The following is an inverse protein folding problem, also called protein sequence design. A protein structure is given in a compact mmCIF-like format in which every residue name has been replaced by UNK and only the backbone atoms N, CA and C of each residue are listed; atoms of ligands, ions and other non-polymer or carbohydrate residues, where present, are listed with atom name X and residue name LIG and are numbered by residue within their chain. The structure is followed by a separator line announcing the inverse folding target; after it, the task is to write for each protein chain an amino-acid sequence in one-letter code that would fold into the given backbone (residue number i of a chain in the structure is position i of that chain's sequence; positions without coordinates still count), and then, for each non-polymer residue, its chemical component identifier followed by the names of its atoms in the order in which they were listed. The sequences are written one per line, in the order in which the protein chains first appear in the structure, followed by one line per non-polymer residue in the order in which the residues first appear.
data_IF_460565786958
#
_entry.id   IF_460565786958
#
_cell.length_a   1.000
_cell.length_b   1.000
_cell.length_c   1.000
_cell.angle_alpha   90.00
_cell.angle_beta   90.00
_cell.angle_gamma   90.00
#
_symmetry.space_group_name_H-M   'P 1'
#
loop_
_entity.id
_entity.type
_entity.pdbx_description
1 polymer ?
#
# COMPACT_ATOMS: atom_id res chain seq x y z
N UNK A 1 -52.66 11.07 -46.80
CA UNK A 1 -51.59 11.13 -46.09
C UNK A 1 -51.34 11.02 -44.39
N UNK A 2 -50.50 10.07 -44.09
CA UNK A 2 -49.94 9.36 -43.17
C UNK A 2 -49.12 9.86 -42.62
N UNK A 3 -48.91 11.02 -41.62
CA UNK A 3 -47.66 11.06 -41.04
C UNK A 3 -46.94 10.35 -39.75
N UNK A 4 -45.84 9.24 -40.11
CA UNK A 4 -45.70 8.88 -39.06
C UNK A 4 -44.48 9.40 -38.48
N UNK A 5 -44.57 9.40 -37.08
CA UNK A 5 -43.58 10.54 -36.35
C UNK A 5 -43.28 9.35 -35.74
N UNK A 6 -41.65 9.10 -35.56
CA UNK A 6 -40.86 8.25 -34.91
C UNK A 6 -40.32 9.26 -33.96
N UNK A 7 -40.99 8.19 -32.74
CA UNK A 7 -40.27 8.94 -30.86
C UNK A 7 -39.22 7.72 -31.10
N UNK A 8 -37.98 9.14 -31.02
CA UNK A 8 -36.45 8.61 -30.49
C UNK A 8 -36.33 8.19 -29.21
N UNK A 9 -36.59 7.76 -28.50
CA UNK A 9 -36.19 7.15 -26.93
C UNK A 9 -35.03 6.85 -26.87
N UNK A 10 -34.34 8.04 -26.65
CA UNK A 10 -32.81 8.37 -25.67
C UNK A 10 -32.81 7.52 -24.22
N UNK A 11 -32.78 6.60 -24.30
CA UNK A 11 -32.52 5.87 -22.79
C UNK A 11 -31.52 6.55 -22.15
N UNK A 12 -31.62 7.67 -21.81
CA UNK A 12 -30.41 8.20 -20.54
C UNK A 12 -30.03 6.74 -19.63
N UNK A 13 -28.84 6.68 -19.69
CA UNK A 13 -28.23 5.69 -19.51
C UNK A 13 -27.81 7.05 -17.79
N UNK A 14 -28.49 7.03 -16.26
CA UNK A 14 -28.09 7.72 -15.28
C UNK A 14 -26.89 6.83 -14.92
N UNK A 15 -25.80 7.17 -15.05
CA UNK A 15 -24.71 6.55 -14.04
C UNK A 15 -25.64 6.90 -12.84
N UNK A 16 -25.11 6.45 -11.91
CA UNK A 16 -25.93 6.96 -10.45
C UNK A 16 -24.58 7.53 -10.41
N UNK A 17 -24.72 9.11 -9.88
CA UNK A 17 -23.71 10.26 -9.04
C UNK A 17 -23.44 9.77 -7.64
N UNK A 18 -22.60 8.82 -7.30
CA UNK A 18 -21.70 8.74 -5.87
C UNK A 18 -21.88 10.40 -5.35
N UNK A 19 -22.85 10.16 -4.26
CA UNK A 19 -22.96 11.12 -3.39
C UNK A 19 -21.98 12.16 -2.93
N UNK A 20 -20.16 11.37 -3.29
CA UNK A 20 -19.49 11.65 -2.20
C UNK A 20 -18.00 12.27 -3.16
N UNK A 21 -18.42 12.34 -4.66
CA UNK A 21 -17.33 12.80 -4.94
C UNK A 21 -16.26 12.01 -5.91
N UNK A 22 -16.24 10.92 -5.28
CA UNK A 22 -15.00 9.77 -5.70
C UNK A 22 -15.59 9.11 -6.98
N UNK A 23 -14.58 8.64 -7.91
CA UNK A 23 -15.12 8.41 -9.38
C UNK A 23 -14.50 6.74 -9.42
N UNK A 24 -15.73 6.07 -10.04
CA UNK A 24 -15.12 4.46 -10.08
C UNK A 24 -13.77 4.20 -11.06
N UNK A 25 -13.11 3.05 -10.81
CA UNK A 25 -12.22 2.66 -12.14
C UNK A 25 -12.10 2.67 -13.28
N UNK A 26 -14.19 2.51 -13.61
CA UNK A 26 -14.43 2.65 -14.99
C UNK A 26 -14.24 4.39 -15.25
N UNK A 27 -14.89 5.03 -14.43
CA UNK A 27 -14.46 6.44 -14.99
C UNK A 27 -13.21 7.16 -14.82
N UNK A 28 -12.36 6.45 -14.73
CA UNK A 28 -11.32 6.65 -14.69
C UNK A 28 -10.49 5.89 -15.49
N UNK A 29 -10.99 5.26 -16.16
CA UNK A 29 -10.70 4.24 -17.35
C UNK A 29 -11.09 5.42 -18.54
N UNK A 30 -12.36 5.67 -18.86
CA UNK A 30 -12.67 6.90 -19.64
C UNK A 30 -11.82 8.31 -19.30
N UNK A 31 -11.69 8.43 -18.32
CA UNK A 31 -10.71 9.87 -17.88
C UNK A 31 -9.68 9.90 -18.59
N UNK A 32 -8.45 8.55 -18.73
CA UNK A 32 -7.68 8.06 -19.18
C UNK A 32 -7.56 8.46 -20.80
N UNK A 33 -8.37 7.50 -20.87
CA UNK A 33 -8.95 7.43 -22.54
C UNK A 33 -9.26 9.04 -22.99
N UNK A 34 -9.66 9.61 -22.58
CA UNK A 34 -10.12 10.80 -22.79
C UNK A 34 -8.78 11.81 -22.75
N UNK A 35 -7.65 11.34 -21.97
CA UNK A 35 -6.10 12.82 -22.47
C UNK A 35 -5.33 12.08 -23.34
N UNK A 36 -5.95 11.09 -24.06
CA UNK A 36 -4.99 11.06 -25.42
C UNK A 36 -4.56 12.31 -25.99
N UNK A 37 -3.33 12.56 -26.42
CA UNK A 37 -2.98 13.84 -26.75
C UNK A 37 -2.86 14.79 -26.13
N UNK A 38 -2.80 15.07 -24.86
CA UNK A 38 -2.99 15.64 -23.96
C UNK A 38 -1.55 15.48 -23.37
N UNK A 39 -1.18 16.78 -22.90
CA UNK A 39 -0.12 17.48 -22.42
C UNK A 39 0.48 16.37 -20.85
N UNK A 40 1.31 15.91 -20.37
CA UNK A 40 1.71 15.21 -19.26
C UNK A 40 1.32 15.83 -17.90
N UNK A 41 1.47 17.10 -18.22
CA UNK A 41 1.68 18.02 -16.52
C UNK A 41 -0.34 17.92 -16.68
N UNK A 42 -0.62 18.54 -17.41
CA UNK A 42 -2.31 18.16 -17.49
C UNK A 42 -3.06 17.56 -17.02
N UNK A 43 -2.52 16.00 -17.60
CA UNK A 43 -3.09 14.68 -17.06
C UNK A 43 -2.68 14.63 -15.43
N UNK A 44 -1.54 14.80 -15.40
CA UNK A 44 -0.63 14.06 -13.90
C UNK A 44 -1.83 15.36 -13.28
N UNK A 45 -1.99 16.73 -13.47
CA UNK A 45 -2.78 17.22 -12.19
C UNK A 45 -3.82 16.74 -12.65
N UNK A 46 -5.01 16.65 -13.17
CA UNK A 46 -6.47 16.46 -13.20
C UNK A 46 -6.39 14.50 -12.49
N UNK A 47 -5.33 13.56 -12.77
CA UNK A 47 -5.62 12.56 -12.16
C UNK A 47 -5.21 12.38 -10.63
N UNK A 48 -4.82 13.95 -9.91
CA UNK A 48 -4.42 14.09 -8.58
C UNK A 48 -5.40 14.72 -8.11
N UNK A 49 -6.26 15.23 -9.01
CA UNK A 49 -7.52 16.01 -8.42
C UNK A 49 -8.68 14.65 -8.13
N UNK A 50 -8.65 13.29 -8.64
CA UNK A 50 -8.97 12.45 -8.17
C UNK A 50 -8.60 11.71 -6.54
N UNK A 51 -10.35 10.92 -6.32
CA UNK A 51 -10.12 9.71 -5.38
C UNK A 51 -11.01 8.88 -5.82
N UNK A 52 -10.80 7.49 -5.74
CA UNK A 52 -11.20 6.37 -5.78
C UNK A 52 -11.72 6.26 -4.94
N UNK A 53 -13.12 5.46 -5.75
CA UNK A 53 -14.58 5.21 -4.83
C UNK A 53 -14.28 3.02 -4.58
N UNK A 54 -13.16 2.34 -5.53
CA UNK A 54 -13.40 1.47 -5.59
C UNK A 54 -11.63 1.07 -5.62
N UNK A 55 -10.86 -0.02 -5.61
CA UNK A 55 -9.55 -0.33 -5.37
C UNK A 55 -9.44 -0.33 -6.89
N UNK A 56 -8.06 0.07 -7.44
CA UNK A 56 -7.38 -0.05 -8.74
C UNK A 56 -6.51 -1.31 -8.30
N UNK A 57 -7.00 -2.36 -9.16
CA UNK A 57 -5.78 -3.66 -9.06
C UNK A 57 -5.23 -3.77 -9.82
N UNK A 58 -3.83 -3.88 -9.91
CA UNK A 58 -2.47 -4.32 -10.02
C UNK A 58 -2.76 -4.64 -12.07
N UNK A 59 -3.60 -5.42 -12.50
CA UNK A 59 -3.53 -5.44 -13.88
C UNK A 59 -4.09 -4.28 -14.63
N UNK A 60 -5.17 -3.95 -14.24
CA UNK A 60 -5.58 -2.29 -14.85
C UNK A 60 -5.03 -1.36 -14.41
N UNK A 61 -3.70 -1.02 -13.32
CA UNK A 61 -3.11 0.07 -13.33
C UNK A 61 -1.90 -0.14 -14.46
N UNK A 62 -1.52 -1.41 -14.93
CA UNK A 62 -0.42 -1.72 -16.26
C UNK A 62 -0.72 -0.74 -17.33
N UNK A 63 -2.02 -1.25 -17.75
CA UNK A 63 -2.47 -1.35 -18.65
C UNK A 63 -2.94 0.63 -18.96
N UNK A 64 -3.12 0.80 -17.59
CA UNK A 64 -3.30 2.27 -17.84
C UNK A 64 -2.40 3.52 -18.10
N UNK A 65 -1.59 3.02 -16.88
CA UNK A 65 0.23 3.30 -17.37
C UNK A 65 0.51 3.57 -18.48
N UNK A 66 0.86 2.54 -19.45
CA UNK A 66 1.25 2.11 -20.67
C UNK A 66 0.14 3.01 -22.05
N UNK A 67 -0.95 4.03 -21.55
CA UNK A 67 -1.75 4.81 -21.91
C UNK A 67 -1.61 5.92 -21.96
N UNK A 68 -0.37 6.62 -20.49
CA UNK A 68 -0.15 7.71 -20.55
C UNK A 68 0.98 8.58 -20.88
N UNK A 69 0.93 9.89 -20.78
CA UNK A 69 1.71 10.38 -22.48
C UNK A 69 3.50 10.71 -21.47
N UNK A 70 3.66 10.27 -20.33
CA UNK A 70 4.23 10.71 -19.27
C UNK A 70 4.32 10.44 -17.83
N UNK A 71 5.69 10.61 -17.58
CA UNK A 71 6.30 10.06 -15.85
C UNK A 71 5.45 10.65 -15.00
N UNK A 72 5.18 12.25 -15.18
CA UNK A 72 4.42 12.71 -14.34
C UNK A 72 2.90 12.23 -14.32
N UNK A 73 2.24 11.91 -14.99
CA UNK A 73 1.29 11.49 -15.04
C UNK A 73 0.82 9.67 -14.71
N UNK A 74 2.01 9.10 -15.15
CA UNK A 74 2.61 7.77 -14.18
C UNK A 74 2.30 7.88 -12.95
N UNK A 75 2.99 8.40 -12.32
CA UNK A 75 3.08 9.13 -11.07
C UNK A 75 2.10 9.65 -10.58
N UNK A 76 1.07 10.62 -11.01
CA UNK A 76 -0.03 10.41 -10.52
C UNK A 76 -0.82 9.43 -10.21
N UNK A 77 -0.94 8.36 -11.74
CA UNK A 77 -2.14 7.50 -11.61
C UNK A 77 -1.54 6.66 -10.34
N UNK A 78 -0.36 6.39 -10.23
CA UNK A 78 0.73 5.11 -9.52
C UNK A 78 -0.23 5.63 -7.78
N UNK A 79 -0.01 7.00 -7.43
CA UNK A 79 -0.47 7.83 -6.25
C UNK A 79 -2.32 7.39 -5.76
N UNK A 80 -2.72 7.35 -7.15
CA UNK A 80 -4.05 7.35 -6.86
C UNK A 80 -4.52 5.92 -7.04
N UNK A 81 -3.66 4.86 -7.33
CA UNK A 81 -3.88 3.44 -7.31
C UNK A 81 -3.45 2.90 -6.11
N UNK A 82 -2.88 3.41 -5.57
CA UNK A 82 -2.11 2.96 -4.09
C UNK A 82 -2.98 3.81 -2.91
N UNK A 83 -3.57 4.93 -2.91
CA UNK A 83 -4.38 5.11 -2.55
C UNK A 83 -5.74 4.58 -2.01
N UNK A 84 -6.24 3.52 -3.18
CA UNK A 84 -7.43 3.16 -3.24
C UNK A 84 -6.81 1.59 -3.10
N UNK A 85 -5.70 1.25 -2.72
CA UNK A 85 -5.27 -0.44 -2.19
C UNK A 85 -6.00 -0.86 -1.26
N UNK A 86 -6.61 -0.12 -0.46
CA UNK A 86 -7.38 -0.31 0.52
C UNK A 86 -8.74 -0.67 0.90
N UNK A 87 -9.55 -0.28 -0.41
CA UNK A 87 -10.59 -0.60 -1.01
C UNK A 87 -11.14 -1.88 -1.40
N UNK A 88 -12.44 -2.32 -1.79
CA UNK A 88 -13.00 -3.01 -2.37
C UNK A 88 -12.82 -3.13 -3.89
N UNK A 89 -12.54 -4.40 -4.48
CA UNK A 89 -12.76 -4.37 -5.82
C UNK A 89 -14.28 -3.82 -6.21
N UNK A 90 -13.72 -3.34 -7.66
CA UNK A 90 -14.95 -3.12 -8.68
C UNK A 90 -15.76 -4.92 -8.95
N UNK A 91 -17.39 -4.84 -8.66
CA UNK A 91 -17.78 -5.53 -8.44
C UNK A 91 -17.81 -6.74 -9.83
N UNK A 92 -17.18 -6.33 -10.88
CA UNK A 92 -17.08 -6.33 -12.29
C UNK A 92 -15.37 -7.40 -12.26
N UNK A 93 -14.84 -7.17 -11.26
CA UNK A 93 -13.53 -7.75 -11.00
C UNK A 93 -13.62 -8.53 -10.16
N UNK A 94 -14.80 -8.99 -9.53
CA UNK A 94 -14.81 -10.48 -8.64
C UNK A 94 -14.95 -11.45 -9.66
N UNK A 95 -14.45 -12.74 -9.71
CA UNK A 95 -14.98 -13.63 -10.56
C UNK A 95 -15.78 -14.47 -10.01
N UNK A 96 -17.10 -14.97 -10.86
CA UNK A 96 -18.33 -15.59 -10.38
C UNK A 96 -18.12 -17.19 -9.93
N UNK A 97 -16.87 -17.25 -9.71
CA UNK A 97 -16.48 -18.27 -8.95
C UNK A 97 -17.56 -18.62 -7.32
N UNK A 98 -18.25 -19.87 -7.45
CA UNK A 98 -18.52 -20.21 -6.23
C UNK A 98 -17.74 -20.30 -4.76
N UNK A 99 -18.01 -19.32 -3.79
CA UNK A 99 -17.28 -20.02 -2.27
C UNK A 99 -16.83 -21.11 -2.50
N UNK A 100 -15.22 -21.47 -1.37
CA UNK A 100 -15.10 -22.25 -0.88
C UNK A 100 -16.30 -22.79 0.17
N UNK A 101 -16.24 -24.12 0.11
CA UNK A 101 -17.16 -24.57 1.10
C UNK A 101 -16.58 -24.36 2.64
N UNK A 102 -16.83 -24.60 3.95
CA UNK A 102 -16.46 -24.55 5.37
C UNK A 102 -15.41 -25.43 5.42
N UNK A 103 -15.41 -26.65 5.17
CA UNK A 103 -14.13 -27.53 5.14
C UNK A 103 -12.89 -27.27 4.34
N UNK A 104 -13.49 -26.75 3.07
CA UNK A 104 -12.25 -25.98 2.51
C UNK A 104 -11.92 -24.87 2.59
N UNK A 105 -12.26 -24.07 3.35
CA UNK A 105 -11.92 -22.76 3.90
C UNK A 105 -11.18 -23.37 4.86
N UNK A 106 -11.45 -24.10 5.94
CA UNK A 106 -10.25 -24.38 7.09
C UNK A 106 -9.25 -25.07 6.75
N UNK A 107 -9.23 -26.29 5.56
CA UNK A 107 -8.28 -27.12 5.01
C UNK A 107 -7.36 -25.73 4.12
N UNK A 108 -7.35 -24.83 3.79
CA UNK A 108 -7.00 -23.84 3.35
C UNK A 108 -6.27 -22.75 4.43
N UNK A 109 -6.72 -22.66 5.21
CA UNK A 109 -5.96 -22.06 6.18
C UNK A 109 -5.42 -22.49 6.56
N UNK A 110 -5.73 -23.77 7.24
CA UNK A 110 -4.36 -24.78 8.18
C UNK A 110 -3.11 -24.69 7.38
N UNK A 111 -3.82 -25.09 5.95
CA UNK A 111 -2.00 -25.30 5.00
C UNK A 111 -1.36 -23.98 4.95
N UNK A 112 -2.10 -22.49 5.39
CA UNK A 112 -1.35 -21.43 5.13
C UNK A 112 -0.60 -21.11 6.28
N UNK A 113 -0.89 -21.30 7.66
CA UNK A 113 -0.31 -21.81 8.68
C UNK A 113 0.93 -22.69 8.71
N UNK A 114 0.80 -23.84 7.79
CA UNK A 114 1.54 -24.86 7.75
C UNK A 114 2.58 -24.48 6.40
N UNK A 115 2.36 -23.10 5.25
CA UNK A 115 2.92 -23.25 4.67
C UNK A 115 4.33 -22.02 5.25
N UNK A 116 3.70 -21.07 6.12
CA UNK A 116 4.20 -19.71 6.40
C UNK A 116 5.08 -20.35 7.72
N UNK A 117 4.90 -20.89 8.25
CA UNK A 117 5.85 -21.57 9.57
C UNK A 117 6.63 -22.64 9.17
N UNK A 118 6.37 -23.22 7.70
CA UNK A 118 7.78 -24.15 6.73
C UNK A 118 8.76 -22.72 6.35
N UNK A 119 8.21 -21.52 5.62
CA UNK A 119 8.95 -20.32 4.38
C UNK A 119 9.41 -19.84 5.13
N UNK A 120 8.87 -18.93 6.42
CA UNK A 120 9.47 -17.96 6.61
C UNK A 120 11.16 -18.39 7.83
N UNK A 121 11.41 -19.94 8.06
CA UNK A 121 12.11 -20.83 8.55
C UNK A 121 13.21 -20.81 7.85
N UNK A 122 12.80 -21.34 6.08
CA UNK A 122 13.74 -21.33 5.00
C UNK A 122 13.75 -20.50 4.40
N UNK A 123 13.41 -19.39 4.29
CA UNK A 123 14.28 -18.50 3.35
C UNK A 123 15.88 -18.20 3.62
N UNK A 124 16.37 -18.02 2.35
CA UNK A 124 18.05 -18.12 2.48
C UNK A 124 18.10 -16.52 2.64
N UNK A 125 19.69 -16.43 3.16
CA UNK A 125 19.92 -15.40 3.88
C UNK A 125 20.38 -14.34 2.36
N UNK A 126 19.48 -13.50 1.89
CA UNK A 126 19.67 -13.22 0.60
C UNK A 126 19.76 -11.56 0.43
N UNK A 127 19.76 -10.29 -0.53
CA UNK A 127 19.72 -9.02 -0.78
C UNK A 127 18.53 -8.81 -1.84
N UNK A 128 18.00 -8.08 -1.39
CA UNK A 128 17.46 -7.27 -2.93
C UNK A 128 17.20 -6.34 -2.61
N UNK A 129 16.94 -5.23 -3.95
CA UNK A 129 17.11 -3.82 -3.96
C UNK A 129 16.05 -3.19 -3.93
N UNK A 130 15.50 -2.26 -2.77
CA UNK A 130 14.27 -1.59 -2.59
C UNK A 130 13.96 -0.11 -3.26
N UNK A 131 13.53 -0.05 -3.98
CA UNK A 131 12.92 1.40 -4.94
C UNK A 131 11.97 1.85 -4.22
N UNK A 132 11.97 3.07 -3.89
CA UNK A 132 11.02 3.70 -2.91
C UNK A 132 10.22 4.86 -3.75
N UNK A 133 9.25 4.95 -3.90
CA UNK A 133 8.38 6.69 -4.22
C UNK A 133 7.36 6.81 -2.80
N UNK A 134 7.94 8.45 -2.51
CA UNK A 134 7.51 8.58 -1.59
C UNK A 134 6.64 10.13 -2.11
N UNK A 135 5.18 9.49 -1.71
CA UNK A 135 3.92 10.55 -1.76
C UNK A 135 4.03 11.19 -0.52
N UNK A 136 3.41 13.28 -0.51
CA UNK A 136 3.23 13.62 0.45
C UNK A 136 2.44 14.84 -0.17
N UNK A 137 1.12 15.31 0.53
CA UNK A 137 0.05 16.16 0.16
C UNK A 137 0.74 17.94 0.44
N UNK A 138 1.77 18.01 0.99
CA UNK A 138 1.84 19.20 1.12
C UNK A 138 3.39 19.58 0.26
N UNK A 139 4.39 20.90 0.47
CA UNK A 139 4.71 21.26 0.11
C UNK A 139 5.55 21.52 0.80
N UNK A 140 7.12 20.32 0.58
CA UNK A 140 8.37 20.10 1.39
C UNK A 140 8.91 21.25 1.95
N UNK A 141 8.80 22.48 1.52
CA UNK A 141 9.51 23.20 1.93
C UNK A 141 8.62 24.36 2.57
N UNK A 142 7.89 23.63 3.61
CA UNK A 142 7.15 24.93 4.55
C UNK A 142 8.15 25.63 5.19
N UNK A 143 8.71 26.44 4.78
CA UNK A 143 9.30 27.71 6.07
C UNK A 143 8.57 27.69 7.39
N UNK A 144 9.04 27.71 8.41
CA UNK A 144 8.57 27.54 9.46
C UNK A 144 7.55 29.11 10.49
N UNK A 145 7.52 29.85 9.08
CA UNK A 145 6.80 31.17 9.42
C UNK A 145 5.94 31.28 7.95
N UNK A 146 5.64 30.32 7.16
CA UNK A 146 3.86 30.59 6.33
C UNK A 146 2.93 30.29 7.11
N UNK A 147 1.76 30.77 7.05
CA UNK A 147 0.60 30.91 7.78
C UNK A 147 -0.13 29.80 7.66
N UNK A 148 0.74 28.74 6.76
CA UNK A 148 -0.79 27.35 7.01
C UNK A 148 -1.46 27.62 6.28
N UNK A 149 -1.58 28.02 5.49
CA UNK A 149 -3.16 28.73 4.12
C UNK A 149 -2.62 27.74 2.60
N UNK A 150 -1.89 27.05 2.37
CA UNK A 150 -1.74 26.03 1.52
C UNK A 150 -0.81 24.68 1.58
N UNK A 151 -1.90 24.07 2.06
CA UNK A 151 -1.57 22.53 2.07
C UNK A 151 -2.13 22.54 0.58
N UNK A 152 -1.28 21.63 -0.33
CA UNK A 152 -2.05 20.96 -1.49
C UNK A 152 -2.66 20.03 -1.29
N UNK A 153 -4.22 19.70 -1.42
CA UNK A 153 -4.61 18.62 -0.81
C UNK A 153 -4.46 17.48 -1.56
N UNK A 154 -3.52 17.07 -2.77
CA UNK A 154 -3.41 16.22 -3.81
C UNK A 154 -1.73 15.66 -3.18
N UNK A 155 -1.95 14.37 -3.39
CA UNK A 155 -1.05 13.39 -3.12
C UNK A 155 -0.11 13.49 -4.57
N UNK A 156 0.95 13.89 -4.50
CA UNK A 156 2.14 14.02 -5.25
C UNK A 156 3.75 13.61 -4.80
N UNK A 157 4.94 13.08 -6.06
CA UNK A 157 6.05 12.60 -5.77
C UNK A 157 6.70 13.60 -5.39
N UNK A 158 7.32 13.54 -4.21
CA UNK A 158 8.26 14.18 -3.37
C UNK A 158 9.65 13.76 -3.82
N UNK A 159 10.11 12.50 -3.40
CA UNK A 159 11.59 11.69 -3.86
C UNK A 159 11.17 10.81 -3.84
N UNK A 160 12.43 9.74 -4.21
CA UNK A 160 13.12 8.76 -4.65
C UNK A 160 14.10 7.90 -3.82
N UNK A 161 14.02 6.67 -3.18
CA UNK A 161 15.08 6.65 -2.88
C UNK A 161 15.64 4.87 -3.74
N UNK A 162 16.35 4.22 -3.54
CA UNK A 162 17.29 3.20 -4.03
C UNK A 162 17.88 2.76 -2.82
N UNK A 163 17.64 1.39 -2.13
CA UNK A 163 18.27 1.00 -1.47
C UNK A 163 18.57 -0.49 -1.23
N UNK A 164 19.86 -1.09 -0.40
CA UNK A 164 19.86 -2.53 -0.64
C UNK A 164 19.19 -2.82 1.07
N UNK A 165 18.27 -4.00 0.60
CA UNK A 165 17.58 -5.04 1.75
C UNK A 165 18.79 -5.85 1.94
N UNK A 166 19.03 -6.35 3.29
CA UNK A 166 19.83 -7.93 3.54
C UNK A 166 18.74 -8.38 4.52
N UNK A 167 18.48 -9.65 4.12
CA UNK A 167 17.36 -10.60 4.77
C UNK A 167 18.70 -11.55 5.19
N UNK A 168 18.98 -11.82 6.73
CA UNK A 168 19.58 -12.69 7.70
C UNK A 168 19.29 -12.87 8.63
N UNK A 169 19.06 -14.72 9.15
CA UNK A 169 18.74 -14.94 10.06
C UNK A 169 17.05 -14.47 10.35
N UNK A 170 16.50 -14.55 9.74
CA UNK A 170 15.31 -14.02 9.58
C UNK A 170 15.05 -12.59 10.05
N UNK A 171 16.03 -11.55 9.94
CA UNK A 171 15.72 -10.04 10.08
C UNK A 171 16.39 -9.51 8.90
N UNK A 172 15.84 -8.77 9.15
CA UNK A 172 15.45 -7.81 7.61
C UNK A 172 16.16 -6.34 8.38
N UNK A 173 17.20 -5.91 7.28
CA UNK A 173 18.03 -4.93 7.81
C UNK A 173 18.64 -3.99 6.26
N UNK A 174 18.18 -2.69 6.03
CA UNK A 174 18.32 -1.56 4.83
C UNK A 174 19.66 -1.20 5.40
N UNK A 175 20.68 -1.69 4.25
CA UNK A 175 22.08 -1.19 3.96
C UNK A 175 21.89 -0.25 2.67
N UNK A 176 23.09 0.66 2.41
CA UNK A 176 23.64 1.59 1.17
C UNK A 176 22.32 2.15 0.72
N UNK A 177 21.58 3.00 1.60
CA UNK A 177 20.36 3.59 1.00
C UNK A 177 20.73 4.65 -0.05
N UNK A 178 20.69 5.49 -0.89
CA UNK A 178 21.07 6.20 -1.99
C UNK A 178 19.61 7.17 -2.36
N UNK A 179 19.63 7.79 -2.09
CA UNK A 179 18.80 9.29 -1.94
C UNK A 179 18.65 9.86 -3.34
N UNK A 180 17.85 10.48 -4.13
CA UNK A 180 18.20 10.94 -5.43
C UNK A 180 18.09 12.33 -5.15
N UNK A 181 17.49 13.00 -4.51
CA UNK A 181 17.29 14.81 -4.05
C UNK A 181 18.05 15.31 -2.80
N UNK A 182 18.57 14.14 -1.98
CA UNK A 182 19.03 15.07 -0.25
C UNK A 182 17.99 15.64 0.71
N UNK A 183 16.36 15.28 -0.08
CA UNK A 183 15.28 15.96 0.39
C UNK A 183 14.68 15.10 1.53
N UNK A 184 15.28 13.76 1.31
CA UNK A 184 14.33 12.41 2.43
C UNK A 184 14.48 12.52 3.63
N UNK A 185 15.18 13.49 3.79
CA UNK A 185 15.59 13.65 5.40
C UNK A 185 13.96 13.88 6.50
N UNK A 186 13.48 14.92 5.73
CA UNK A 186 12.34 15.63 5.94
C UNK A 186 11.32 14.65 6.03
N UNK A 187 11.03 13.82 4.75
CA UNK A 187 10.37 12.64 4.85
C UNK A 187 10.52 11.05 5.99
N UNK A 188 11.63 10.89 5.98
CA UNK A 188 11.58 9.87 6.55
C UNK A 188 11.64 10.00 7.64
N UNK A 189 11.60 11.22 8.67
CA UNK A 189 11.09 10.76 10.02
C UNK A 189 9.67 10.67 10.52
N UNK A 190 9.10 10.42 9.05
CA UNK A 190 7.12 10.59 9.63
C UNK A 190 6.75 9.07 8.80
N UNK A 191 7.43 8.44 8.21
CA UNK A 191 6.86 6.97 7.43
C UNK A 191 7.66 6.38 7.25
N UNK A 192 7.97 4.99 8.16
CA UNK A 192 9.10 3.73 7.50
C UNK A 192 8.50 2.44 8.11
N UNK A 193 8.18 1.91 7.06
CA UNK A 193 8.12 0.84 7.06
C UNK A 193 8.87 -0.03 6.78
N UNK A 194 8.77 -0.94 7.95
CA UNK A 194 9.51 -2.33 8.55
C UNK A 194 8.91 -3.53 8.59
N UNK A 195 9.80 -4.73 8.24
CA UNK A 195 9.31 -6.24 8.77
C UNK A 195 8.64 -6.52 7.64
N UNK A 196 8.88 -6.46 6.34
CA UNK A 196 7.61 -6.96 4.85
C UNK A 196 8.13 -8.20 4.99
N UNK A 197 9.32 -8.51 5.69
CA UNK A 197 9.70 -10.19 5.06
C UNK A 197 9.63 -11.06 6.07
N UNK A 198 8.80 -10.78 7.26
CA UNK A 198 9.00 -11.56 8.50
C UNK A 198 7.98 -11.12 9.57
N UNK A 199 8.08 -9.83 10.15
CA UNK A 199 7.56 -9.23 11.31
C UNK A 199 6.22 -9.50 11.35
N UNK A 200 5.57 -8.84 10.23
CA UNK A 200 4.19 -9.05 9.50
C UNK A 200 3.66 -9.74 9.62
N UNK A 201 4.07 -10.79 8.61
CA UNK A 201 3.62 -12.60 8.87
C UNK A 201 3.33 -12.63 10.64
N UNK A 202 4.58 -12.61 11.01
CA UNK A 202 4.36 -13.17 12.51
C UNK A 202 3.08 -12.71 13.39
N UNK A 203 2.50 -11.18 13.13
CA UNK A 203 1.77 -10.88 13.68
C UNK A 203 0.20 -11.37 12.90
N UNK A 204 0.04 -11.59 11.55
CA UNK A 204 -0.89 -11.97 11.20
C UNK A 204 -1.37 -13.63 11.69
N UNK A 205 -0.06 -14.04 11.35
CA UNK A 205 -0.34 -15.70 12.00
C UNK A 205 -0.72 -15.62 13.63
N UNK A 206 -0.25 -14.49 14.71
CA UNK A 206 -0.31 -14.64 15.66
C UNK A 206 -2.10 -14.15 16.08
N UNK A 207 -2.36 -13.11 15.25
CA UNK A 207 -3.34 -12.42 15.74
C UNK A 207 -4.81 -12.99 14.73
N UNK A 208 -4.32 -13.59 13.66
CA UNK A 208 -5.42 -13.61 12.32
C UNK A 208 -6.04 -15.49 11.86
N UNK A 209 -4.73 -16.10 12.01
CA UNK A 209 -4.97 -17.43 11.31
C UNK A 209 -5.45 -18.33 12.23
N UNK A 210 -5.38 -18.11 13.59
CA UNK A 210 -5.96 -18.66 15.18
C UNK A 210 -6.96 -18.68 14.86
N UNK A 211 -7.52 -17.71 14.58
CA UNK A 211 -9.26 -17.09 14.80
C UNK A 211 -10.23 -17.39 13.96
N UNK A 212 -9.63 -18.34 12.32
CA UNK A 212 -10.23 -18.44 11.46
C UNK A 212 -11.20 -17.72 10.92
N UNK A 213 -10.51 -16.38 10.42
CA UNK A 213 -10.99 -15.09 9.17
C UNK A 213 -12.02 -15.99 8.06
N UNK A 214 -12.86 -14.99 8.19
CA UNK A 214 -14.01 -15.25 7.68
C UNK A 214 -13.91 -15.31 5.42
N UNK A 215 -14.67 -16.00 4.71
CA UNK A 215 -14.30 -15.72 3.40
C UNK A 215 -14.42 -14.35 3.00
N UNK A 216 -14.12 -14.07 2.09
CA UNK A 216 -14.72 -12.93 1.56
C UNK A 216 -15.31 -13.27 -0.19
N UNK A 217 -14.17 -13.32 -0.71
CA UNK A 217 -14.12 -13.48 -2.20
C UNK A 217 -13.22 -14.40 -2.64
N UNK A 218 -13.35 -14.61 -4.39
CA UNK A 218 -12.41 -14.95 -5.38
C UNK A 218 -11.61 -13.32 -5.86
N UNK A 219 -10.32 -13.78 -6.20
CA UNK A 219 -9.84 -12.36 -7.07
C UNK A 219 -9.05 -13.10 -7.91
N UNK A 220 -8.91 -12.24 -8.91
CA UNK A 220 -7.89 -13.10 -9.89
C UNK A 220 -6.50 -12.44 -9.99
N UNK A 221 -5.43 -12.72 -9.16
CA UNK A 221 -3.81 -12.44 -9.18
C UNK A 221 -3.34 -12.65 -10.56
N UNK A 222 -2.13 -12.19 -11.12
CA UNK A 222 -1.03 -12.34 -11.52
C UNK A 222 -0.77 -13.75 -11.79
N UNK A 223 -0.67 -14.83 -11.25
CA UNK A 223 -0.42 -15.75 -10.93
C UNK A 223 -2.00 -17.17 -11.53
N UNK A 224 -3.04 -16.47 -10.84
CA UNK A 224 -4.01 -17.59 -10.73
C UNK A 224 -4.80 -16.70 -10.17
N UNK A 225 -5.93 -17.38 -9.72
CA UNK A 225 -7.19 -17.12 -8.63
C UNK A 225 -6.82 -17.52 -7.27
N UNK A 226 -6.99 -16.20 -6.85
CA UNK A 226 -6.53 -16.19 -4.77
C UNK A 226 -8.17 -16.30 -4.07
N UNK A 227 -7.80 -17.11 -3.10
CA UNK A 227 -8.72 -16.85 -1.72
C UNK A 227 -8.56 -15.80 -1.03
N UNK A 228 -9.75 -15.15 -0.91
CA UNK A 228 -9.15 -13.52 0.33
C UNK A 228 -10.27 -13.83 1.47
N UNK A 229 -9.86 -13.69 2.47
CA UNK A 229 -10.04 -13.97 3.66
C UNK A 229 -10.05 -12.40 4.53
N UNK A 230 -10.99 -12.16 5.25
CA UNK A 230 -11.04 -10.95 5.87
C UNK A 230 -11.17 -11.17 7.38
N UNK A 231 -10.34 -10.37 8.17
CA UNK A 231 -10.56 -10.00 8.97
C UNK A 231 -10.14 -9.15 10.21
N UNK A 232 -10.82 -8.77 11.24
CA UNK A 232 -10.75 -7.74 11.90
C UNK A 232 -10.35 -8.28 13.37
N UNK A 233 -9.15 -7.08 14.42
CA UNK A 233 -8.48 -7.58 15.78
C UNK A 233 -8.88 -6.85 16.02
N UNK A 234 -9.68 -6.67 17.32
CA UNK A 234 -9.74 -5.44 18.31
C UNK A 234 -8.26 -5.25 19.28
N UNK A 235 -8.16 -4.02 19.83
CA UNK A 235 -7.27 -3.81 20.36
C UNK A 235 -6.38 -4.96 21.32
N UNK A 236 -7.44 -5.87 22.01
CA UNK A 236 -6.73 -6.36 23.30
C UNK A 236 -6.00 -7.72 22.73
N UNK A 237 -6.89 -8.18 21.71
CA UNK A 237 -5.73 -9.02 20.82
C UNK A 237 -4.89 -8.88 19.76
N UNK A 238 -4.67 -7.32 19.45
CA UNK A 238 -3.67 -7.34 18.29
C UNK A 238 -2.03 -7.00 19.03
N UNK A 239 -1.12 -7.01 18.19
CA UNK A 239 0.07 -7.19 18.19
C UNK A 239 0.85 -5.99 17.09
N UNK A 240 -0.24 -5.16 16.63
CA UNK A 240 0.39 -4.05 15.44
C UNK A 240 0.01 -2.96 16.65
N UNK A 241 1.60 -2.52 16.38
CA UNK A 241 1.84 -1.22 17.14
C UNK A 241 2.38 -0.12 15.95
N UNK A 242 1.70 0.95 15.75
CA UNK A 242 1.60 2.48 15.72
C UNK A 242 2.64 3.20 15.80
N UNK A 243 3.89 4.27 15.56
CA UNK A 243 4.76 5.00 16.03
C UNK A 243 4.57 6.06 15.27
N UNK A 244 4.73 7.10 15.58
CA UNK A 244 4.93 8.61 15.35
C UNK A 244 6.45 8.99 15.49
N UNK A 245 6.84 9.06 14.25
CA UNK A 245 8.58 9.42 14.45
C UNK A 245 8.49 10.97 14.59
N UNK A 246 9.56 11.66 15.64
CA UNK A 246 10.35 12.58 16.08
C UNK A 246 9.82 13.35 17.38
N UNK A 247 8.43 12.39 17.85
CA UNK A 247 8.47 13.06 19.57
C UNK A 247 8.97 11.60 20.58
N UNK A 248 10.17 12.28 20.94
CA UNK A 248 10.77 10.98 21.54
C UNK A 248 10.07 10.39 22.89
N UNK A 249 9.20 11.21 23.37
CA UNK A 249 7.83 10.91 24.01
C UNK A 249 7.03 9.54 23.90
N UNK A 250 7.04 9.68 22.81
CA UNK A 250 5.99 9.14 21.82
C UNK A 250 5.79 7.34 22.06
N UNK A 251 5.60 6.43 23.08
CA UNK A 251 5.91 5.12 23.19
C UNK A 251 5.18 4.55 21.77
N UNK A 252 5.46 3.27 21.01
CA UNK A 252 4.66 2.74 20.04
C UNK A 252 3.01 2.39 20.95
N UNK A 253 2.11 3.01 19.95
CA UNK A 253 0.54 2.47 20.30
C UNK A 253 0.06 1.53 20.06
N UNK A 254 -0.65 0.32 20.26
CA UNK A 254 -0.76 -1.13 19.83
C UNK A 254 -2.37 -0.09 19.49
N UNK A 255 -2.81 -0.84 18.07
CA UNK A 255 -4.20 -0.29 17.63
C UNK A 255 -5.15 -1.50 17.18
N UNK A 256 -5.95 -1.77 17.26
CA UNK A 256 -7.08 -2.34 16.48
C UNK A 256 -6.67 -2.19 14.90
N UNK A 257 -7.10 -3.25 14.15
CA UNK A 257 -6.59 -3.21 13.31
C UNK A 257 -7.80 -3.78 11.99
N UNK A 258 -7.95 -4.16 10.83
CA UNK A 258 -8.91 -5.16 9.88
C UNK A 258 -8.17 -5.35 8.51
N UNK A 259 -8.56 -6.06 8.01
CA UNK A 259 -7.98 -6.05 6.41
C UNK A 259 -8.16 -7.84 5.69
N UNK A 260 -7.33 -7.52 5.12
CA UNK A 260 -7.76 -8.90 3.70
C UNK A 260 -6.22 -9.80 3.82
N UNK A 261 -6.63 -10.98 3.60
CA UNK A 261 -5.49 -11.84 3.27
C UNK A 261 -5.55 -12.72 1.93
N UNK A 262 -5.01 -12.15 0.86
CA UNK A 262 -5.52 -13.19 -0.30
C UNK A 262 -4.63 -14.37 -0.31
N UNK A 263 -4.77 -15.71 -0.63
CA UNK A 263 -4.09 -17.04 -0.16
C UNK A 263 -4.03 -17.45 -2.17
N UNK A 264 -3.17 -18.38 -2.30
CA UNK A 264 -2.91 -18.65 -3.58
C UNK A 264 -3.35 -20.55 -2.69
N UNK A 265 -4.77 -21.07 -3.32
CA UNK A 265 -5.28 -22.19 -3.14
C UNK A 265 -4.51 -23.29 -3.35
N UNK A 266 -3.93 -23.29 -4.33
CA UNK A 266 -2.60 -24.62 -4.45
C UNK A 266 -1.44 -24.75 -3.89
N UNK A 267 -1.06 -23.97 -2.82
CA UNK A 267 0.25 -24.00 -1.94
C UNK A 267 -0.43 -23.30 -0.85
N UNK A 268 -1.06 -22.65 -0.34
CA UNK A 268 -1.20 -21.60 1.00
C UNK A 268 -0.43 -20.96 0.89
N UNK A 269 0.52 -19.90 -0.03
CA UNK A 269 1.28 -19.23 0.45
C UNK A 269 0.46 -17.74 0.41
N UNK A 270 0.85 -16.91 0.97
CA UNK A 270 0.19 -15.46 1.00
C UNK A 270 0.86 -14.58 0.20
N UNK A 271 -0.32 -14.28 -0.76
CA UNK A 271 0.21 -13.69 -2.15
C UNK A 271 -0.32 -12.12 -2.06
N UNK A 272 -1.40 -11.68 -1.53
CA UNK A 272 -1.29 -10.23 -0.70
C UNK A 272 -1.66 -9.91 0.90
N UNK A 273 -1.39 -9.12 1.46
CA UNK A 273 -2.07 -8.66 2.86
C UNK A 273 -2.20 -7.38 3.07
N UNK A 274 -3.58 -7.22 3.66
CA UNK A 274 -3.94 -5.87 3.81
C UNK A 274 -3.78 -5.37 5.37
N UNK A 275 -3.27 -4.76 6.30
CA UNK A 275 -3.69 -4.05 7.71
C UNK A 275 -4.01 -2.21 7.25
N UNK A 276 -5.26 -1.90 8.02
CA UNK A 276 -5.91 -1.19 8.04
C UNK A 276 -6.05 -0.67 9.36
N UNK A 277 -5.48 0.19 10.31
CA UNK A 277 -5.41 0.42 11.40
C UNK A 277 -6.65 1.36 11.87
N UNK A 278 -7.03 1.31 13.02
CA UNK A 278 -8.45 1.78 14.35
C UNK A 278 -7.98 2.39 14.81
N UNK A 279 -7.03 3.95 14.79
CA UNK A 279 -6.50 4.25 16.07
C UNK A 279 -7.72 4.85 16.95
N UNK A 280 -7.13 4.95 18.06
CA UNK A 280 -8.30 6.02 19.08
C UNK A 280 -8.72 6.87 18.77
N UNK A 281 -10.22 7.66 19.20
CA UNK A 281 -10.43 8.92 18.57
C UNK A 281 -9.30 10.05 19.53
N UNK A 282 -8.95 11.25 18.76
CA UNK A 282 -8.00 12.12 19.49
C UNK A 282 -6.53 11.31 19.27
N UNK A 283 -6.08 10.44 18.57
CA UNK A 283 -4.82 9.75 18.36
C UNK A 283 -3.74 11.02 17.39
N UNK A 284 -2.66 10.96 17.63
CA UNK A 284 -2.02 11.96 16.63
C UNK A 284 -1.83 11.10 15.24
N UNK A 285 -2.26 9.69 15.28
CA UNK A 285 -2.18 9.23 14.00
C UNK A 285 -3.15 8.99 13.77
N UNK A 286 -3.97 9.77 12.44
CA UNK A 286 -5.37 9.21 12.03
C UNK A 286 -5.28 7.92 11.07
N UNK A 287 -4.61 7.75 10.33
CA UNK A 287 -4.13 6.14 9.35
C UNK A 287 -3.08 5.81 9.93
N UNK A 288 -2.90 4.36 9.42
CA UNK A 288 -1.83 3.82 9.35
C UNK A 288 -1.65 2.43 8.81
N UNK A 289 -1.77 2.69 7.58
CA UNK A 289 -2.33 1.57 7.04
C UNK A 289 -1.13 0.69 5.92
N UNK A 290 -1.58 -0.30 5.50
CA UNK A 290 -0.19 -1.19 4.92
C UNK A 290 -0.49 -2.52 4.26
N UNK A 291 -0.17 -2.01 3.00
CA UNK A 291 -0.62 -3.33 1.58
C UNK A 291 0.81 -3.67 1.44
N UNK A 292 0.94 -5.38 1.39
CA UNK A 292 1.91 -6.10 0.95
C UNK A 292 1.37 -7.11 -0.08
N UNK A 293 2.54 -7.32 -1.28
CA UNK A 293 2.29 -7.88 -2.34
C UNK A 293 3.20 -9.14 -2.77
N UNK A 294 2.94 -10.40 -2.63
CA UNK A 294 4.17 -11.40 -2.48
C UNK A 294 3.97 -12.31 -3.56
N UNK A 295 5.15 -12.65 -4.25
CA UNK A 295 4.94 -13.24 -5.26
C UNK A 295 6.19 -14.21 -5.80
N UNK A 296 6.70 -15.27 -6.50
CA UNK A 296 7.66 -16.30 -6.99
C UNK A 296 8.83 -15.31 -6.94
N UNK A 297 9.68 -16.06 -6.98
CA UNK A 297 11.10 -15.00 -6.88
C UNK A 297 12.20 -16.20 -6.98
N UNK A 298 12.96 -16.24 -8.14
CA UNK A 298 13.93 -17.25 -8.08
C UNK A 298 15.11 -16.80 -7.43
N UNK A 299 16.04 -17.51 -6.22
CA UNK A 299 17.19 -17.04 -5.38
C UNK A 299 18.13 -18.58 -5.71
N UNK A 300 19.02 -18.33 -6.54
CA UNK A 300 20.18 -19.11 -6.37
C UNK A 300 19.29 -20.38 -7.07
N UNK A 301 18.64 -20.78 -8.19
CA UNK A 301 17.76 -21.67 -8.76
C UNK A 301 16.54 -22.60 -8.04
N UNK A 302 16.04 -22.01 -7.21
CA UNK A 302 15.04 -22.25 -6.00
C UNK A 302 14.21 -21.13 -5.92
N UNK A 303 12.48 -21.41 -6.64
CA UNK A 303 11.61 -20.29 -6.29
C UNK A 303 11.67 -20.12 -4.73
N UNK A 304 10.96 -18.91 -4.33
CA UNK A 304 10.58 -18.30 -2.85
C UNK A 304 9.66 -17.31 -3.24
N UNK A 305 8.54 -17.58 -2.16
CA UNK A 305 7.39 -16.22 -2.16
C UNK A 305 8.39 -15.29 -1.36
N UNK A 306 8.33 -14.21 -1.77
CA UNK A 306 9.18 -13.01 -1.31
C UNK A 306 8.49 -11.78 -1.57
N UNK A 307 8.29 -10.96 -0.55
CA UNK A 307 7.58 -9.28 -0.94
C UNK A 307 7.98 -8.82 -2.55
N UNK A 308 7.15 -8.17 -3.56
CA UNK A 308 7.38 -7.89 -5.00
C UNK A 308 7.12 -6.10 -4.82
N UNK A 309 6.17 -5.88 -3.93
CA UNK A 309 5.71 -4.46 -3.30
C UNK A 309 5.03 -4.33 -2.24
N UNK A 310 5.21 -2.84 -1.54
CA UNK A 310 4.44 -2.59 -0.40
C UNK A 310 3.74 -1.49 -0.73
N UNK A 311 3.16 -0.78 -0.33
CA UNK A 311 2.34 0.38 0.10
C UNK A 311 1.96 0.37 1.40
N UNK A 312 2.63 1.85 1.67
CA UNK A 312 2.14 2.43 3.39
C UNK A 312 1.33 3.85 3.29
N UNK A 313 0.65 3.56 3.97
CA UNK A 313 -0.10 4.74 3.86
C UNK A 313 -0.22 5.56 5.33
N UNK A 314 -0.01 7.00 5.56
CA UNK A 314 -0.09 7.61 6.85
C UNK A 314 -0.93 8.71 6.72
N UNK A 315 -1.61 9.24 8.08
CA UNK A 315 -1.96 10.70 8.33
C UNK A 315 -1.81 10.81 9.30
N UNK A 316 -0.65 11.48 9.76
CA UNK A 316 -0.71 11.97 10.94
C UNK A 316 0.17 13.10 11.35
N UNK A 317 -0.47 13.74 12.71
CA UNK A 317 0.62 15.43 13.10
C UNK A 317 1.83 15.14 13.39
N UNK A 318 2.44 16.29 13.18
CA UNK A 318 3.76 16.60 12.90
C UNK A 318 3.64 16.96 14.39
N UNK A 319 5.00 17.15 15.61
CA UNK A 319 5.18 17.48 16.73
C UNK A 319 6.59 17.99 16.08
N UNK A 320 6.42 19.29 16.44
CA UNK A 320 7.49 20.36 16.30
C UNK A 320 7.49 21.00 17.82
N UNK A 321 9.11 20.66 18.40
CA UNK A 321 9.27 21.13 20.12
C UNK A 321 9.68 22.31 19.31
N UNK A 322 8.71 23.47 19.56
CA UNK A 322 9.01 24.85 19.46
C UNK A 322 9.58 24.80 21.06
N UNK A 323 10.21 25.78 21.22
CA UNK A 323 11.03 26.57 22.41
C UNK A 323 10.17 27.79 22.45
N UNK A 324 9.43 28.67 23.82
CA UNK A 324 8.96 29.88 23.72
C UNK A 324 10.26 30.54 23.80
N UNK A 325 9.27 31.75 23.89
CA UNK A 325 10.78 32.74 24.36
C UNK A 325 11.64 33.03 25.68
N UNK A 326 11.31 31.74 26.45
CA UNK A 326 11.83 31.35 27.62
C UNK A 326 12.53 29.94 27.68
N UNK A 327 12.52 29.27 26.41
CA UNK A 327 13.48 28.31 26.25
C UNK A 327 13.01 27.13 26.38
N UNK A 328 11.51 27.30 27.20
CA UNK A 328 10.97 26.03 27.49
C UNK A 328 10.12 25.20 26.22
N UNK A 329 10.12 23.98 26.43
CA UNK A 329 9.43 23.40 25.10
C UNK A 329 7.92 23.95 25.09
N UNK A 330 7.48 24.03 24.26
CA UNK A 330 6.18 23.94 23.82
C UNK A 330 5.69 22.72 22.61
N UNK A 331 5.06 22.21 22.91
CA UNK A 331 4.09 21.06 22.42
C UNK A 331 3.22 21.90 21.03
N UNK A 332 3.09 22.49 19.98
CA UNK A 332 2.61 22.91 19.01
C UNK A 332 2.03 21.73 18.28
N UNK A 333 0.74 20.98 18.11
CA UNK A 333 0.16 20.64 17.57
C UNK A 333 0.02 20.95 16.06
N UNK A 334 0.62 20.42 15.45
CA UNK A 334 0.85 20.58 13.89
C UNK A 334 -0.60 20.28 12.89
N UNK A 335 -0.81 20.74 11.53
CA UNK A 335 -2.38 19.76 10.87
C UNK A 335 -1.16 18.63 10.93
N UNK A 336 -2.90 18.00 10.32
CA UNK A 336 -2.67 16.08 9.88
C UNK A 336 -1.75 16.17 8.54
N UNK A 337 -0.87 15.47 8.12
CA UNK A 337 -0.22 15.17 6.99
C UNK A 337 -0.47 13.75 6.51
N UNK A 338 -0.97 13.93 4.97
CA UNK A 338 -1.02 12.25 4.39
C UNK A 338 0.27 12.17 3.65
N UNK A 339 0.49 10.90 3.85
CA UNK A 339 1.98 10.72 3.39
C UNK A 339 1.83 9.08 2.76
N UNK A 340 3.06 9.06 1.99
CA UNK A 340 2.31 7.56 1.27
C UNK A 340 3.82 7.05 0.28
N UNK A 341 3.99 5.63 0.87
CA UNK A 341 5.29 5.33 0.22
C UNK A 341 5.19 3.57 -0.68
N UNK A 342 5.14 4.12 -1.92
CA UNK A 342 5.10 3.06 -3.04
C UNK A 342 6.49 2.39 -3.01
N UNK A 343 7.07 1.17 -2.35
CA UNK A 343 7.93 0.40 -2.35
C UNK A 343 8.36 -0.70 -3.66
N UNK A 344 9.04 -0.72 -4.52
CA UNK A 344 9.13 -1.89 -4.97
C UNK A 344 10.33 -2.78 -4.58
N UNK A 345 10.57 -4.63 -4.86
CA UNK A 345 11.48 -5.07 -3.95
C UNK A 345 11.93 -6.14 -5.84
N UNK A 346 13.30 -5.94 -6.01
CA UNK A 346 13.82 -6.22 -6.92
C UNK A 346 15.56 -6.43 -6.90
N UNK A 347 15.85 -7.57 -7.64
CA UNK A 347 17.06 -7.86 -7.76
C UNK A 347 17.73 -8.73 -6.99
N UNK A 348 16.74 -9.85 -6.28
CA UNK A 348 16.93 -10.94 -5.63
C UNK A 348 18.21 -11.80 -5.28
N UNK A 349 18.84 -11.77 -4.01
CA UNK A 349 20.21 -12.61 -4.86
C UNK A 349 20.51 -13.29 -3.47
N UNK A 350 21.23 -14.53 -3.91
CA UNK A 350 21.60 -15.20 -2.31
C UNK A 350 22.65 -14.40 -2.07
N UNK A 351 23.04 -14.26 -0.26
CA UNK A 351 23.73 -14.13 0.48
C UNK A 351 24.93 -15.05 0.28
N UNK A 352 26.42 -14.58 -0.83
CA UNK A 352 27.51 -15.69 -0.84
C UNK A 352 28.66 -14.97 0.15
N UNK A 353 29.51 -15.90 1.23
CA UNK A 353 30.44 -15.34 1.74
C UNK A 353 31.50 -15.88 0.89
N UNK A 354 32.33 -16.00 0.12
CA UNK A 354 33.53 -16.29 -0.40
C UNK A 354 34.46 -15.65 0.81
N UNK A 355 35.15 -16.66 1.31
CA UNK A 355 36.44 -17.18 2.20
C UNK A 355 37.54 -17.24 1.27
N UNK A 356 37.81 -16.35 0.90
CA UNK A 356 39.09 -16.47 0.19
C UNK A 356 40.75 -16.53 1.47
N UNK A 357 40.86 -17.44 1.21
CA UNK A 357 42.38 -18.01 1.85
C UNK A 357 43.38 -17.81 1.22
N UNK A 358 43.68 -16.52 1.92
CA UNK A 358 45.10 -16.03 0.90
C UNK A 358 46.19 -17.02 1.37
N UNK A 359 47.20 -17.03 0.41
CA UNK A 359 48.08 -18.22 0.87
C UNK A 359 49.72 -17.47 2.02
#
# INVERSE_FOLDING_TARGET
MRNLTLLLLLAGLASPALADGRVTVAQLEQAVAAAHGKRDKEVAQRLGEMELAERLSTPRLERLKARLPGEKARLALLALADASAFLDLPAADIPPTPPLDRAAQVALLAKTVDYVEKTISRLPDSFATRETIYFANGPMNVSRFSDGSFQDPTLHAVDKSSATVRFIAGKEEVVDEREESGKLALVREQLTTEGVFGTIFAVVLKDVLGGNPPWSHWEQGSGGPMAVFRFDVPQEKSHYSVRVSGDPGFLPTITAYHGEIAIDPANGAILRLTMVAVPRPKSAVAKADIMIEYGPVDIAGKSYICPLRSVAVSLARKFDLMHDVYGLPQKEEAPFELQMNDVAFERYHQFRTEVRLLP
#
